data_IF_577751805040
#
_entry.id   IF_577751805040
#
_cell.length_a   1.000
_cell.length_b   1.000
_cell.length_c   1.000
_cell.angle_alpha   90.00
_cell.angle_beta   90.00
_cell.angle_gamma   90.00
#
_symmetry.space_group_name_H-M   'P 1'
#
loop_
_entity.id
_entity.type
_entity.pdbx_description
1 polymer ?
#
# COMPACT_ATOMS: atom_id res chain seq x y z
N UNK A 1 -8.38 -16.23 3.95
CA UNK A 1 -7.38 -16.49 3.19
C UNK A 1 -6.34 -15.79 2.85
N UNK A 2 -5.14 -16.37 2.97
CA UNK A 2 -3.89 -15.45 2.49
C UNK A 2 -2.87 -15.91 1.21
N UNK A 3 -2.92 -15.32 0.69
CA UNK A 3 -2.36 -14.96 -0.64
C UNK A 3 -0.48 -14.71 -0.36
N UNK A 4 0.31 -15.60 -0.65
CA UNK A 4 1.73 -14.81 -0.89
C UNK A 4 2.27 -14.67 -2.18
N UNK A 5 2.35 -13.73 -2.63
CA UNK A 5 3.40 -13.72 -3.91
C UNK A 5 4.91 -12.99 -3.40
N UNK A 6 5.87 -14.80 -3.98
CA UNK A 6 7.01 -14.04 -3.70
C UNK A 6 8.01 -14.08 -5.25
N UNK A 7 8.83 -13.00 -5.08
CA UNK A 7 9.37 -12.49 -5.91
C UNK A 7 10.64 -13.00 -6.75
N UNK A 8 10.72 -14.43 -6.03
CA UNK A 8 12.42 -14.66 -6.49
C UNK A 8 13.44 -14.05 -5.94
N UNK A 9 13.20 -14.27 -4.44
CA UNK A 9 13.96 -13.35 -3.18
C UNK A 9 15.43 -14.20 -3.04
N UNK A 10 16.69 -13.84 -2.96
CA UNK A 10 17.62 -14.49 -2.77
C UNK A 10 18.07 -14.48 -1.66
N UNK A 11 17.57 -13.84 -0.57
CA UNK A 11 18.01 -14.06 1.08
C UNK A 11 17.49 -14.48 1.86
N UNK A 12 17.05 -15.84 1.28
CA UNK A 12 15.96 -16.84 1.74
C UNK A 12 14.92 -16.78 2.22
N UNK A 13 13.94 -15.54 2.09
CA UNK A 13 12.76 -15.41 2.23
C UNK A 13 11.92 -16.68 1.48
N UNK A 14 12.33 -17.35 0.30
CA UNK A 14 11.53 -18.12 -1.03
C UNK A 14 11.47 -19.39 -0.03
N UNK A 15 12.44 -19.91 0.81
CA UNK A 15 12.22 -21.33 1.57
C UNK A 15 11.36 -20.94 3.27
N UNK A 16 11.48 -19.84 3.42
CA UNK A 16 10.64 -19.50 4.36
C UNK A 16 9.29 -19.89 4.00
N UNK A 17 9.13 -18.87 2.90
CA UNK A 17 7.24 -19.12 2.68
C UNK A 17 6.70 -20.58 2.04
N UNK A 18 7.87 -21.17 1.50
CA UNK A 18 7.93 -22.34 0.99
C UNK A 18 7.00 -23.25 1.94
N UNK A 19 7.69 -23.41 3.07
CA UNK A 19 7.31 -24.34 4.11
C UNK A 19 5.56 -24.17 4.51
N UNK A 20 5.22 -22.97 4.08
CA UNK A 20 3.64 -22.54 4.50
C UNK A 20 2.93 -23.28 3.32
N UNK A 21 3.45 -24.00 1.93
CA UNK A 21 2.41 -24.15 0.30
C UNK A 21 1.67 -25.29 0.92
N UNK A 22 1.82 -25.67 1.98
CA UNK A 22 0.43 -27.17 2.27
C UNK A 22 -0.14 -26.49 3.16
N UNK A 23 -0.37 -25.52 3.68
CA UNK A 23 -1.27 -24.52 4.55
C UNK A 23 -2.41 -24.47 3.74
N UNK A 24 -3.85 -25.00 4.79
CA UNK A 24 -5.30 -24.93 3.60
C UNK A 24 -5.60 -23.82 4.00
N UNK A 25 -5.06 -22.61 4.47
CA UNK A 25 -5.62 -21.03 3.94
C UNK A 25 -4.27 -20.18 2.98
N UNK A 26 -3.52 -21.27 2.91
CA UNK A 26 -2.19 -20.31 1.96
C UNK A 26 -2.44 -20.78 0.79
N UNK A 27 -2.29 -19.44 -0.08
CA UNK A 27 -1.99 -19.62 -1.71
C UNK A 27 -0.53 -19.27 -1.71
N UNK A 28 -0.02 -19.84 -2.42
CA UNK A 28 1.89 -19.38 -2.80
C UNK A 28 1.96 -19.21 -4.08
N UNK A 29 2.18 -18.24 -4.78
CA UNK A 29 2.74 -17.97 -5.87
C UNK A 29 3.91 -17.49 -6.04
N UNK A 30 5.20 -18.13 -6.91
CA UNK A 30 6.10 -18.13 -7.01
C UNK A 30 6.45 -17.47 -8.36
N UNK A 31 6.75 -16.44 -8.32
CA UNK A 31 7.30 -15.94 -9.16
C UNK A 31 9.11 -16.49 -9.86
N UNK A 32 9.40 -16.19 -10.86
CA UNK A 32 10.40 -17.02 -11.77
C UNK A 32 11.54 -15.61 -11.42
N UNK A 33 10.84 -14.58 -11.39
CA UNK A 33 11.99 -13.33 -11.36
C UNK A 33 11.44 -12.28 -10.44
N UNK A 34 11.64 -11.03 -10.13
CA UNK A 34 11.12 -9.95 -9.59
C UNK A 34 10.20 -9.40 -10.81
N UNK A 35 9.21 -8.73 -10.55
CA UNK A 35 8.61 -8.12 -11.88
C UNK A 35 7.73 -6.70 -10.87
N UNK A 36 8.02 -6.33 -9.60
CA UNK A 36 8.03 -5.48 -9.10
C UNK A 36 6.47 -5.83 -7.96
N UNK A 37 6.64 -4.85 -7.12
CA UNK A 37 5.33 -4.81 -6.28
C UNK A 37 3.94 -4.49 -6.94
N UNK A 38 3.55 -3.94 -7.45
CA UNK A 38 2.33 -3.45 -8.06
C UNK A 38 1.84 -4.77 -9.02
N UNK A 39 2.97 -5.79 -9.69
CA UNK A 39 2.85 -6.85 -10.24
C UNK A 39 2.43 -7.97 -9.64
N UNK A 40 3.01 -7.99 -8.38
CA UNK A 40 2.56 -8.96 -7.16
C UNK A 40 1.64 -8.93 -6.46
N UNK A 41 0.85 -7.64 -6.30
CA UNK A 41 0.05 -7.12 -5.81
C UNK A 41 -1.54 -7.52 -7.07
N UNK A 42 -1.50 -7.59 -8.22
CA UNK A 42 -2.26 -7.76 -8.98
C UNK A 42 -2.30 -9.24 -9.06
N UNK A 43 -1.32 -9.92 -9.02
CA UNK A 43 -1.46 -11.77 -9.18
C UNK A 43 -2.29 -12.13 -8.30
N UNK A 44 -1.77 -11.42 -7.03
CA UNK A 44 -2.48 -11.66 -5.64
C UNK A 44 -3.75 -11.25 -5.61
N UNK A 45 -4.20 -10.49 -6.50
CA UNK A 45 -6.14 -9.85 -6.49
C UNK A 45 -6.32 -10.78 -7.51
N UNK A 46 -5.79 -11.40 -8.81
CA UNK A 46 -6.52 -12.58 -9.42
C UNK A 46 -6.41 -13.63 -8.89
N UNK A 47 -6.01 -14.36 -7.81
CA UNK A 47 -6.59 -14.96 -6.54
C UNK A 47 -7.31 -15.13 -5.99
N UNK A 48 -7.61 -13.88 -5.68
CA UNK A 48 -8.12 -13.62 -3.89
C UNK A 48 -9.63 -14.03 -4.46
N UNK A 49 -10.29 -14.43 -3.64
CA UNK A 49 -11.34 -15.24 -3.52
C UNK A 49 -12.65 -14.26 -2.32
N UNK A 50 -11.65 -14.09 -1.10
CA UNK A 50 -12.69 -12.91 -0.01
C UNK A 50 -12.95 -11.85 -0.79
N UNK A 51 -14.05 -11.36 0.27
CA UNK A 51 -15.19 -10.22 -0.09
C UNK A 51 -14.18 -9.12 0.12
N UNK A 52 -13.06 -9.02 1.30
CA UNK A 52 -12.46 -7.68 1.40
C UNK A 52 -10.60 -8.26 1.38
N UNK A 53 -10.06 -7.83 0.87
CA UNK A 53 -8.78 -7.43 0.26
C UNK A 53 -8.25 -6.30 1.08
N UNK A 54 -7.25 -7.04 1.77
CA UNK A 54 -6.19 -6.46 2.66
C UNK A 54 -4.54 -6.62 1.78
N UNK A 55 -4.08 -5.45 1.66
CA UNK A 55 -2.49 -5.14 1.47
C UNK A 55 -1.44 -5.30 2.34
N UNK A 56 -0.56 -6.25 2.53
CA UNK A 56 0.03 -6.44 3.48
C UNK A 56 1.12 -6.42 2.81
N UNK A 57 2.56 -5.78 3.46
CA UNK A 57 3.90 -6.09 3.08
C UNK A 57 4.41 -6.77 3.96
N UNK A 58 5.38 -7.69 3.83
CA UNK A 58 6.15 -8.66 4.62
C UNK A 58 7.40 -8.24 5.26
N UNK A 59 7.07 -6.75 5.84
CA UNK A 59 8.05 -6.09 6.20
C UNK A 59 8.33 -5.92 7.91
N UNK A 60 7.52 -6.35 8.33
CA UNK A 60 7.09 -5.87 9.61
C UNK A 60 6.62 -4.36 10.27
N UNK A 61 7.10 -3.58 9.11
CA UNK A 61 6.46 -2.05 9.88
C UNK A 61 5.46 -1.99 10.23
N UNK A 62 4.08 -2.63 10.13
CA UNK A 62 3.10 -2.99 10.77
C UNK A 62 2.52 -3.41 11.32
N UNK A 63 1.97 -3.53 12.26
CA UNK A 63 1.15 -4.60 13.25
C UNK A 63 0.06 -5.04 12.63
N UNK A 64 0.27 -6.52 13.19
CA UNK A 64 -1.22 -7.48 13.20
C UNK A 64 -1.99 -7.35 13.31
N UNK A 65 -2.03 -6.72 14.59
CA UNK A 65 -3.04 -6.08 15.57
C UNK A 65 -4.34 -5.06 15.01
N UNK A 66 -3.83 -4.47 14.12
CA UNK A 66 -4.68 -3.78 13.57
C UNK A 66 -5.57 -4.11 12.45
N UNK A 67 -5.65 -5.46 12.00
CA UNK A 67 -6.52 -6.22 11.05
C UNK A 67 -7.65 -5.61 11.60
N UNK A 68 -8.64 -6.24 13.01
CA UNK A 68 -9.82 -6.05 12.74
C UNK A 68 -9.99 -4.77 12.96
N UNK A 69 -9.83 -3.75 13.58
CA UNK A 69 -10.00 -2.40 13.68
C UNK A 69 -9.99 -1.52 11.94
N UNK A 70 -9.32 -2.06 10.76
CA UNK A 70 -9.30 -1.83 9.47
C UNK A 70 -10.47 -3.10 8.46
N UNK A 71 -10.88 -3.96 9.25
CA UNK A 71 -11.76 -4.86 8.41
C UNK A 71 -12.98 -4.87 8.88
N UNK A 72 -13.68 -3.95 10.20
CA UNK A 72 -14.44 -4.20 10.65
C UNK A 72 -15.46 -2.89 10.17
N UNK A 73 -15.35 -1.58 9.80
CA UNK A 73 -15.81 -0.85 8.66
C UNK A 73 -16.47 -1.25 7.82
N UNK A 74 -16.07 -2.28 6.87
CA UNK A 74 -16.28 -2.46 5.30
C UNK A 74 -17.16 -3.88 5.71
N UNK A 75 -16.63 -4.55 6.76
CA UNK A 75 -17.64 -5.83 7.37
C UNK A 75 -18.98 -5.48 7.64
N UNK A 76 -19.02 -5.01 8.29
CA UNK A 76 -20.37 -3.86 8.89
C UNK A 76 -21.04 -3.00 8.09
N UNK A 77 -20.27 -3.35 6.78
CA UNK A 77 -21.18 -2.25 5.56
C UNK A 77 -20.94 -0.73 5.71
N UNK A 78 -20.00 -0.28 6.93
CA UNK A 78 -20.54 1.28 6.37
C UNK A 78 -19.77 1.95 5.79
N UNK A 79 -18.45 1.18 5.14
CA UNK A 79 -17.76 1.75 3.99
C UNK A 79 -17.20 0.98 3.25
N UNK A 80 -16.84 1.22 2.50
CA UNK A 80 -15.91 0.29 1.40
C UNK A 80 -14.75 0.37 1.30
N UNK A 81 -14.12 1.32 1.33
CA UNK A 81 -12.64 1.82 1.20
C UNK A 81 -12.30 2.09 2.81
N UNK A 82 -10.83 1.99 3.34
CA UNK A 82 -9.96 2.03 4.39
C UNK A 82 -8.65 1.73 4.39
N UNK A 83 -8.17 3.18 4.51
CA UNK A 83 -6.51 3.22 4.73
C UNK A 83 -6.36 3.37 6.32
N UNK A 84 -5.09 2.17 6.29
CA UNK A 84 -4.42 2.43 7.83
C UNK A 84 -3.61 3.43 8.22
N UNK A 85 -3.99 4.57 8.58
CA UNK A 85 -2.76 6.08 8.25
C UNK A 85 -2.01 5.77 9.30
N UNK A 86 -0.72 6.01 8.80
CA UNK A 86 0.83 6.04 9.76
C UNK A 86 0.71 7.15 11.02
N UNK A 87 0.07 8.38 10.66
CA UNK A 87 -0.40 9.10 11.21
C UNK A 87 -1.39 9.00 12.25
N UNK A 88 -0.87 9.00 13.79
CA UNK A 88 -1.55 8.93 14.77
C UNK A 88 -2.28 9.97 15.11
N UNK A 89 -3.53 9.90 15.65
CA UNK A 89 -4.50 10.94 16.88
C UNK A 89 -3.34 12.29 17.48
N UNK A 90 -3.40 12.83 17.09
CA UNK A 90 -2.36 13.85 17.40
C UNK A 90 -0.70 14.07 17.21
N UNK A 91 -0.73 12.93 16.05
CA UNK A 91 0.96 12.85 15.55
C UNK A 91 0.96 14.47 14.56
N UNK A 92 1.93 15.30 14.94
CA UNK A 92 1.92 16.91 13.91
C UNK A 92 2.46 16.19 12.73
N UNK A 93 3.15 17.06 12.21
CA UNK A 93 3.84 16.99 10.85
C UNK A 93 5.07 15.49 10.29
N UNK A 94 5.86 15.40 11.90
CA UNK A 94 6.81 14.31 11.40
C UNK A 94 5.82 12.54 11.52
N UNK A 95 5.63 12.08 10.43
CA UNK A 95 5.65 11.10 9.77
C UNK A 95 6.78 9.88 10.37
N UNK A 96 8.05 10.62 9.82
CA UNK A 96 9.30 9.62 10.08
C UNK A 96 10.12 10.36 10.60
N UNK A 97 10.96 9.41 11.98
CA UNK A 97 12.00 9.64 12.84
C UNK A 97 13.12 8.83 12.15
N UNK A 98 13.89 9.11 12.54
CA UNK A 98 15.26 8.59 12.18
C UNK A 98 16.40 9.00 12.81
N UNK A 99 16.19 8.62 14.02
CA UNK A 99 17.74 8.84 15.28
C UNK A 99 18.69 9.58 14.62
N UNK A 100 19.14 8.40 13.88
CA UNK A 100 20.66 8.76 12.71
C UNK A 100 20.91 9.56 11.48
N UNK A 101 18.97 10.30 11.48
CA UNK A 101 19.07 10.85 9.72
C UNK A 101 18.20 11.50 9.47
N UNK A 102 18.11 13.05 11.01
CA UNK A 102 17.11 13.58 10.71
C UNK A 102 16.56 14.18 9.74
N UNK A 103 17.97 14.69 8.93
CA UNK A 103 17.57 15.48 7.64
C UNK A 103 17.21 14.93 6.81
N UNK A 104 17.19 13.38 6.47
CA UNK A 104 16.62 12.57 5.18
C UNK A 104 15.18 12.55 5.91
N UNK A 105 14.96 12.33 7.62
CA UNK A 105 13.33 12.33 8.08
C UNK A 105 13.02 13.28 7.70
N UNK A 106 13.30 14.43 7.54
CA UNK A 106 12.55 15.96 6.96
C UNK A 106 12.24 16.32 6.01
N UNK A 107 12.95 15.70 4.90
CA UNK A 107 13.08 16.00 3.41
C UNK A 107 12.18 14.55 3.59
N UNK A 108 11.80 13.56 3.37
CA UNK A 108 10.80 12.51 3.36
C UNK A 108 9.43 13.01 3.72
N UNK A 109 9.28 13.60 4.65
CA UNK A 109 8.18 14.29 5.53
C UNK A 109 7.46 15.34 4.60
N UNK A 110 8.64 16.23 3.99
CA UNK A 110 8.29 17.48 3.12
C UNK A 110 7.55 17.39 1.88
N UNK A 111 8.71 15.63 1.62
CA UNK A 111 7.97 15.24 0.07
C UNK A 111 6.30 14.35 0.68
N UNK A 112 6.48 13.72 1.68
CA UNK A 112 4.82 12.87 2.00
C UNK A 112 3.98 14.64 1.82
N UNK A 113 3.70 15.46 2.81
CA UNK A 113 3.19 16.01 2.66
C UNK A 113 2.88 17.04 1.26
N UNK A 114 3.96 17.14 0.16
CA UNK A 114 3.31 17.83 -0.95
C UNK A 114 2.79 16.87 -1.43
N UNK A 115 3.18 16.03 -1.77
CA UNK A 115 2.50 14.50 -2.58
C UNK A 115 1.08 14.24 -2.39
N UNK A 116 0.74 14.40 -0.39
CA UNK A 116 -0.59 13.88 -0.48
C UNK A 116 -1.34 15.46 -0.61
N UNK A 117 -0.75 16.56 -0.65
CA UNK A 117 -1.51 17.29 -0.94
C UNK A 117 -2.16 17.40 -2.38
N UNK A 118 -1.01 17.65 -3.32
CA UNK A 118 -1.34 17.00 -4.90
C UNK A 118 -2.15 15.82 -5.18
N UNK A 119 -2.17 14.73 -4.69
CA UNK A 119 -3.41 13.91 -4.17
C UNK A 119 -4.67 14.32 -3.99
N UNK A 120 -4.68 14.83 -2.69
CA UNK A 120 -5.92 15.70 -1.75
C UNK A 120 -6.69 16.92 -3.18
N UNK A 121 -5.82 17.59 -3.50
CA UNK A 121 -6.03 18.52 -4.47
C UNK A 121 -6.96 18.25 -5.88
N UNK A 122 -5.85 17.47 -6.43
CA UNK A 122 -5.96 16.49 -7.60
C UNK A 122 -7.69 15.13 -7.52
N UNK A 123 -7.75 14.78 -6.54
CA UNK A 123 -9.23 13.68 -6.34
C UNK A 123 -10.03 14.35 -5.15
N UNK A 124 -9.98 15.55 -4.91
CA UNK A 124 -11.21 16.25 -4.37
C UNK A 124 -11.65 15.25 -2.79
N UNK A 125 -10.39 14.90 -2.20
CA UNK A 125 -10.26 14.39 -0.92
C UNK A 125 -9.28 15.13 -0.02
N UNK A 126 -9.99 14.37 1.33
CA UNK A 126 -8.58 15.06 2.52
C UNK A 126 -8.00 14.01 3.15
N UNK A 127 -6.67 13.24 3.05
CA UNK A 127 -6.18 12.60 3.36
C UNK A 127 -5.13 12.49 3.77
N UNK A 128 -4.51 12.03 5.01
CA UNK A 128 -3.29 12.68 5.81
C UNK A 128 -2.22 11.76 5.22
N UNK A 129 -2.39 10.00 5.00
CA UNK A 129 -1.67 9.41 4.82
C UNK A 129 -1.98 8.53 3.42
N UNK A 130 -2.21 8.96 2.27
CA UNK A 130 -2.71 8.54 1.12
C UNK A 130 -1.72 7.50 0.40
N UNK A 131 -0.14 7.21 1.17
CA UNK A 131 0.80 6.30 0.92
C UNK A 131 1.11 5.18 1.84
N UNK A 132 -0.21 5.17 2.87
CA UNK A 132 0.12 3.94 3.28
C UNK A 132 0.09 2.73 2.57
N UNK A 133 0.83 1.33 3.09
CA UNK A 133 0.36 0.33 2.55
C UNK A 133 -0.96 -0.54 3.00
N UNK A 134 -1.27 -0.19 4.15
CA UNK A 134 -2.67 -0.66 4.60
C UNK A 134 -3.99 -0.38 3.58
N UNK A 135 -4.12 -0.67 2.64
CA UNK A 135 -5.00 -0.56 1.72
C UNK A 135 -6.42 -1.31 2.11
N UNK A 136 -7.37 -1.63 2.49
CA UNK A 136 -8.09 -2.22 3.06
C UNK A 136 -9.45 -1.91 2.25
N UNK A 137 -10.30 -2.69 1.49
CA UNK A 137 -11.57 -2.47 0.43
C UNK A 137 -12.20 -4.00 0.09
N UNK A 138 -13.32 -3.06 0.28
CA UNK A 138 -14.24 -4.53 -0.41
C UNK A 138 -13.74 -4.82 -2.02
N UNK A 139 -13.92 -6.36 -2.49
CA UNK A 139 -13.52 -6.87 -3.76
C UNK A 139 -14.41 -5.90 -4.76
N UNK A 140 -15.43 -5.62 -4.99
CA UNK A 140 -16.15 -5.16 -5.95
C UNK A 140 -16.20 -3.62 -6.42
N UNK A 141 -14.80 -3.16 -5.57
CA UNK A 141 -14.15 -1.66 -5.32
C UNK A 141 -13.24 -1.36 -7.02
N UNK A 142 -12.31 -3.14 -7.18
CA UNK A 142 -11.88 -3.37 -8.42
C UNK A 142 -12.28 -3.63 -9.39
N UNK A 143 -13.71 -4.35 -9.54
CA UNK A 143 -14.48 -5.13 -10.72
C UNK A 143 -14.48 -4.42 -11.81
N UNK A 144 -13.85 -4.80 -12.82
CA UNK A 144 -13.69 -4.13 -14.26
C UNK A 144 -12.56 -3.45 -14.29
N UNK A 145 -11.79 -3.16 -13.21
CA UNK A 145 -10.37 -2.20 -12.76
C UNK A 145 -9.57 -2.94 -13.67
N UNK A 146 -8.76 -2.61 -14.47
CA UNK A 146 -7.48 -2.84 -15.24
C UNK A 146 -6.51 -2.14 -14.74
N UNK A 147 -5.57 -2.95 -14.23
CA UNK A 147 -3.90 -1.91 -13.38
C UNK A 147 -2.73 -2.24 -14.36
N UNK A 148 -2.09 -1.70 -14.20
CA UNK A 148 -1.28 -1.61 -15.07
C UNK A 148 0.34 -1.15 -14.91
N UNK A 149 0.40 -0.45 -13.39
CA UNK A 149 1.71 -0.76 -12.74
C UNK A 149 1.89 -1.21 -12.39
N UNK A 150 3.31 -1.49 -12.23
CA UNK A 150 4.21 -2.65 -11.97
C UNK A 150 5.10 -2.60 -10.49
N UNK A 151 5.40 -1.49 -10.18
CA UNK A 151 6.08 -0.97 -8.92
C UNK A 151 5.36 0.05 -8.04
N UNK A 152 6.52 0.80 -7.23
CA UNK A 152 5.48 1.57 -5.85
C UNK A 152 4.51 2.44 -6.93
N UNK A 153 4.24 3.19 -8.49
CA UNK A 153 3.31 3.96 -8.77
C UNK A 153 1.92 2.95 -8.44
N UNK A 154 1.95 1.55 -8.23
CA UNK A 154 0.69 0.72 -8.16
C UNK A 154 -0.09 1.28 -7.12
N UNK A 155 0.50 1.94 -5.91
CA UNK A 155 -0.72 2.36 -4.41
C UNK A 155 -0.99 3.51 -5.17
N UNK A 156 -0.62 4.47 -5.86
CA UNK A 156 -1.24 5.46 -6.80
C UNK A 156 -2.04 5.36 -7.27
N UNK A 157 -1.93 4.27 -8.45
CA UNK A 157 -3.26 3.28 -9.42
C UNK A 157 -4.18 3.29 -8.48
N UNK A 158 -3.75 2.35 -7.98
CA UNK A 158 -5.17 2.08 -6.93
C UNK A 158 -5.89 2.82 -6.20
N UNK A 159 -5.35 3.75 -5.41
CA UNK A 159 -5.93 4.90 -4.86
C UNK A 159 -6.55 5.58 -5.91
N UNK A 160 -6.17 6.31 -6.36
CA UNK A 160 -6.89 7.25 -7.11
C UNK A 160 -7.98 6.57 -7.95
N UNK A 161 -7.68 5.54 -8.85
CA UNK A 161 -8.82 4.65 -9.47
C UNK A 161 -10.14 4.44 -8.32
N UNK A 162 -10.08 3.90 -7.41
CA UNK A 162 -11.03 3.82 -6.35
C UNK A 162 -11.66 5.15 -6.26
N UNK A 163 -10.83 6.38 -5.65
CA UNK A 163 -11.61 7.63 -5.24
C UNK A 163 -12.26 7.98 -7.12
N UNK A 164 -12.05 7.88 -8.14
CA UNK A 164 -12.62 7.90 -8.98
C UNK A 164 -13.79 7.10 -9.44
N UNK A 165 -13.70 6.03 -9.15
CA UNK A 165 -15.09 5.17 -8.69
C UNK A 165 -16.02 5.68 -8.14
N UNK A 166 -15.79 6.50 -7.12
CA UNK A 166 -16.57 7.22 -5.92
C UNK A 166 -16.08 6.04 -4.24
N UNK A 167 -15.73 5.56 -4.67
CA UNK A 167 -15.02 4.96 -3.13
C UNK A 167 -13.89 6.08 -2.26
N UNK A 168 -14.20 6.70 -1.81
CA UNK A 168 -13.71 7.56 -0.94
C UNK A 168 -13.26 6.81 0.87
N UNK A 169 -11.87 6.94 0.57
CA UNK A 169 -11.75 5.84 2.00
C UNK A 169 -11.77 7.00 3.00
N UNK A 170 -11.63 6.08 4.39
CA UNK A 170 -11.71 6.57 5.62
C UNK A 170 -9.97 6.23 5.84
N UNK A 171 -9.61 6.89 6.70
CA UNK A 171 -8.08 6.97 7.66
C UNK A 171 -8.63 6.25 9.15
N UNK A 172 -8.20 5.00 9.52
CA UNK A 172 -8.13 4.43 10.75
C UNK A 172 -6.47 4.31 11.04
N UNK A 173 -5.87 5.10 12.07
CA UNK A 173 -4.86 4.93 12.94
C UNK A 173 -4.19 3.87 13.45
N UNK A 174 -3.18 3.34 12.47
CA UNK A 174 -2.70 2.38 12.54
C UNK A 174 -1.20 2.38 13.09
N UNK A 175 -0.64 1.25 13.92
CA UNK A 175 0.62 1.11 14.66
C UNK A 175 1.88 0.88 13.69
N UNK A 176 2.90 1.46 13.24
CA UNK A 176 4.28 1.50 12.32
C UNK A 176 5.51 1.68 13.35
N UNK A 177 6.07 1.14 12.43
CA UNK A 177 7.36 1.56 12.72
C UNK A 177 8.31 1.55 11.86
N UNK A 178 8.96 2.53 11.20
CA UNK A 178 9.49 2.59 10.34
C UNK A 178 11.30 2.41 10.15
N UNK A 179 11.02 1.41 9.20
CA UNK A 179 12.68 0.71 9.16
C UNK A 179 13.42 1.82 8.41
N UNK A 180 14.66 2.50 9.19
CA UNK A 180 15.77 3.09 8.92
C UNK A 180 16.29 2.46 7.05
N UNK A 181 17.55 3.26 6.88
CA UNK A 181 18.02 3.05 5.43
C UNK A 181 18.58 1.67 5.67
N UNK A 182 19.45 1.92 6.65
CA UNK A 182 20.17 0.50 7.12
C UNK A 182 19.47 -0.72 7.23
N UNK A 183 18.14 -0.71 7.86
CA UNK A 183 17.44 -2.12 7.90
C UNK A 183 16.85 -2.15 6.34
N UNK A 184 17.57 -1.71 5.30
CA UNK A 184 17.15 -2.15 3.56
C UNK A 184 16.08 -1.10 3.38
N UNK A 185 15.41 -0.20 3.48
CA UNK A 185 14.74 0.51 3.02
C UNK A 185 14.93 1.08 1.35
N UNK A 186 13.98 0.98 0.39
CA UNK A 186 14.63 0.77 -1.13
C UNK A 186 13.70 2.07 -1.96
N UNK A 187 13.95 3.44 -1.39
CA UNK A 187 13.63 4.40 -1.85
C UNK A 187 14.81 5.57 -2.99
N UNK A 188 14.42 5.04 -3.81
CA UNK A 188 14.84 5.97 -5.17
C UNK A 188 14.44 7.46 -4.93
N UNK A 189 15.34 8.33 -4.23
CA UNK A 189 15.02 9.59 -3.81
C UNK A 189 14.45 10.43 -4.80
N UNK A 190 15.44 10.57 -6.22
CA UNK A 190 15.65 11.03 -7.19
C UNK A 190 14.57 10.58 -8.26
N UNK A 191 14.42 9.26 -8.90
CA UNK A 191 13.82 8.30 -9.28
C UNK A 191 11.89 8.50 -9.02
N UNK A 192 11.94 7.98 -7.79
CA UNK A 192 10.23 7.59 -7.25
C UNK A 192 9.49 8.70 -7.75
N UNK A 193 10.01 10.16 -7.33
CA UNK A 193 8.84 11.56 -7.07
C UNK A 193 8.39 11.59 -8.25
N UNK A 194 9.36 11.38 -9.70
CA UNK A 194 9.09 11.99 -11.06
C UNK A 194 7.90 10.63 -11.45
N UNK A 195 8.05 9.55 -11.18
CA UNK A 195 7.20 8.49 -11.72
C UNK A 195 5.87 8.80 -10.94
N UNK A 196 5.59 9.05 -9.81
CA UNK A 196 4.73 9.51 -8.93
C UNK A 196 3.75 10.74 -9.58
N UNK A 197 4.75 11.66 -9.98
CA UNK A 197 3.93 12.46 -10.44
C UNK A 197 3.71 12.12 -11.98
N UNK A 198 4.14 11.48 -12.29
CA UNK A 198 3.69 10.72 -14.04
C UNK A 198 1.97 9.68 -13.50
N UNK A 199 2.31 9.35 -12.82
CA UNK A 199 1.41 8.53 -12.00
C UNK A 199 0.32 8.82 -11.91
N UNK A 200 0.28 10.27 -10.76
CA UNK A 200 -0.88 11.00 -10.50
C UNK A 200 -1.73 11.76 -11.64
N UNK A 201 -0.63 12.46 -12.80
CA UNK A 201 -1.17 12.96 -13.93
C UNK A 201 -2.00 11.73 -15.10
N UNK A 202 -1.55 10.44 -15.09
CA UNK A 202 -2.34 9.13 -15.51
C UNK A 202 -3.00 9.06 -15.51
N UNK A 203 -2.97 8.51 -14.14
CA UNK A 203 -4.10 7.72 -13.23
C UNK A 203 -5.66 8.93 -13.35
N UNK A 204 -5.44 9.84 -12.79
CA UNK A 204 -6.02 11.13 -12.88
C UNK A 204 -7.16 11.31 -14.18
N UNK A 205 -6.68 11.08 -15.07
CA UNK A 205 -7.10 11.39 -16.63
C UNK A 205 -7.14 10.18 -17.16
N UNK A 206 -7.23 9.45 -17.11
CA UNK A 206 -7.11 7.72 -17.65
C UNK A 206 -8.58 7.68 -18.20
N UNK A 207 -8.76 6.96 -18.91
CA UNK A 207 -9.95 6.28 -19.25
C UNK A 207 -10.41 5.11 -17.71
N UNK A 208 -11.14 5.03 -17.08
CA UNK A 208 -11.20 3.88 -16.39
C UNK A 208 -12.36 2.47 -17.23
#
# INVERSE_FOLDING_TARGET
EIIIVESNSTDGSRAVVQAYADHPRVTLLLQDRPRGKGFAVREGFAQASGEILLIQDADLEYSLDDYERLIRPIAEGQHRFVLGSRHAAGSGFALRQFADQPVHAFVLNCAHWTFATLINVSCGVWLRDPFTMYKVFHRDCIAGLRFESNRFDFDWELLIKLIRRGHRPIEIPVRYRSRSFKEGKKIAVFRDPLTWLWALAKFRFQRL
#
